data_IF_071527082169
#
_entry.id   IF_071527082169
#
_cell.length_a   1.000
_cell.length_b   1.000
_cell.length_c   1.000
_cell.angle_alpha   90.00
_cell.angle_beta   90.00
_cell.angle_gamma   90.00
#
_symmetry.space_group_name_H-M   'P 1'
#
loop_
_entity.id
_entity.type
_entity.pdbx_description
1 polymer ?
#
# COMPACT_ATOMS: atom_id res chain seq x y z
N UNK A 1 -1.76 -23.86 13.52
CA UNK A 1 -1.93 -23.06 12.38
C UNK A 1 -3.14 -22.15 12.01
N UNK A 2 -3.74 -22.15 13.08
CA UNK A 2 -4.96 -21.20 14.06
C UNK A 2 -4.20 -19.60 13.99
N UNK A 3 -3.29 -19.89 15.01
CA UNK A 3 -2.46 -19.29 15.75
C UNK A 3 -2.17 -18.54 14.60
N UNK A 4 -1.57 -18.29 13.35
CA UNK A 4 -0.61 -17.58 12.65
C UNK A 4 -1.97 -16.97 11.93
N UNK A 5 -3.34 -17.33 11.52
CA UNK A 5 -4.18 -16.30 11.32
C UNK A 5 -4.58 -15.44 12.22
N UNK A 6 -5.11 -15.56 13.11
CA UNK A 6 -5.87 -15.10 14.31
C UNK A 6 -4.43 -13.96 14.40
N UNK A 7 -2.93 -13.90 14.50
CA UNK A 7 -1.83 -12.76 14.55
C UNK A 7 -2.23 -11.97 13.80
N UNK A 8 -2.42 -12.57 11.95
CA UNK A 8 -2.95 -11.32 11.10
C UNK A 8 -3.77 -10.66 10.99
N UNK A 9 -5.03 -11.32 11.11
CA UNK A 9 -6.18 -10.79 11.15
C UNK A 9 -5.85 -9.76 12.00
N UNK A 10 -5.18 -9.81 13.66
CA UNK A 10 -5.11 -8.87 14.46
C UNK A 10 -4.13 -7.63 13.90
N UNK A 11 -3.47 -8.25 13.10
CA UNK A 11 -2.26 -6.61 12.57
C UNK A 11 -2.86 -6.31 11.58
N UNK A 12 -3.74 -6.84 10.88
CA UNK A 12 -4.66 -6.10 9.84
C UNK A 12 -5.72 -5.10 10.28
N UNK A 13 -6.36 -5.49 11.62
CA UNK A 13 -6.82 -4.58 11.88
C UNK A 13 -6.33 -3.64 12.53
N UNK A 14 -5.30 -3.79 13.12
CA UNK A 14 -4.34 -3.02 14.06
C UNK A 14 -3.53 -1.76 12.90
N UNK A 15 -2.99 -2.24 11.98
CA UNK A 15 -2.87 -1.35 10.34
C UNK A 15 -3.78 -0.38 10.57
N UNK A 16 -5.40 -0.85 10.59
CA UNK A 16 -6.43 -0.60 9.92
C UNK A 16 -6.71 0.97 10.46
N UNK A 17 -6.65 0.29 11.87
CA UNK A 17 -7.49 1.36 12.49
C UNK A 17 -5.63 2.81 12.85
N UNK A 18 -4.55 2.14 13.11
CA UNK A 18 -3.68 3.07 12.42
C UNK A 18 -3.81 3.77 11.29
N UNK A 19 -4.47 3.71 10.12
CA UNK A 19 -4.27 5.00 9.68
C UNK A 19 -5.11 5.53 9.44
N UNK A 20 -6.42 4.79 10.14
CA UNK A 20 -7.58 5.34 9.99
C UNK A 20 -7.86 6.60 11.47
N UNK A 21 -7.62 6.07 12.47
CA UNK A 21 -6.79 7.20 13.64
C UNK A 21 -6.24 7.93 13.46
N UNK A 22 -4.58 7.49 13.72
CA UNK A 22 -3.58 7.91 13.96
C UNK A 22 -2.41 8.63 12.51
N UNK A 23 -2.88 7.83 11.17
CA UNK A 23 -2.57 8.67 10.19
C UNK A 23 -3.39 10.03 9.61
N UNK A 24 -4.12 9.59 9.66
CA UNK A 24 -5.71 11.20 8.99
C UNK A 24 -5.56 12.17 9.95
N UNK A 25 -5.35 11.81 11.35
CA UNK A 25 -4.77 13.00 12.03
C UNK A 25 -3.88 13.59 12.04
N UNK A 26 -2.79 13.55 11.35
CA UNK A 26 -1.61 14.06 11.34
C UNK A 26 -1.80 15.40 9.96
N UNK A 27 -1.33 16.17 10.49
CA UNK A 27 -1.43 17.47 9.85
C UNK A 27 -1.04 17.42 8.01
N UNK A 28 -1.31 18.23 7.55
CA UNK A 28 -0.80 18.69 6.02
C UNK A 28 -0.77 17.12 4.75
N UNK A 29 0.27 16.82 4.06
CA UNK A 29 0.87 16.13 3.33
C UNK A 29 0.42 14.56 4.34
N UNK A 30 0.88 14.98 5.23
CA UNK A 30 1.35 13.84 6.31
C UNK A 30 -0.24 12.74 6.73
N UNK A 31 -1.41 13.72 6.60
CA UNK A 31 -2.91 13.17 6.67
C UNK A 31 -2.78 11.75 5.67
N UNK A 32 -2.10 12.26 4.58
CA UNK A 32 -2.70 11.41 3.32
C UNK A 32 -1.57 9.88 3.40
N UNK A 33 -0.50 9.92 3.92
CA UNK A 33 0.97 8.21 4.02
C UNK A 33 -0.64 7.10 3.79
N UNK A 34 -0.20 6.56 2.97
CA UNK A 34 -0.76 5.43 2.70
C UNK A 34 -0.27 4.28 2.89
N UNK A 35 -0.21 3.85 4.23
CA UNK A 35 0.09 2.52 4.95
C UNK A 35 -0.32 1.16 4.65
N UNK A 36 -1.24 1.21 4.27
CA UNK A 36 -1.87 0.08 3.34
C UNK A 36 -1.01 -0.32 2.52
N UNK A 37 -0.73 0.55 1.88
CA UNK A 37 0.28 0.05 0.54
C UNK A 37 1.79 -0.10 1.25
N UNK A 38 2.15 0.97 1.56
CA UNK A 38 3.26 0.61 1.46
C UNK A 38 3.73 -0.66 2.58
N UNK A 39 3.01 -1.15 3.11
CA UNK A 39 2.74 -2.45 3.96
C UNK A 39 2.83 -3.97 3.29
N UNK A 40 1.72 -3.39 2.36
CA UNK A 40 1.50 -4.24 1.03
C UNK A 40 2.57 -4.07 -0.17
N UNK A 41 3.52 -3.42 -0.37
CA UNK A 41 4.50 -3.39 -1.06
C UNK A 41 5.72 -4.33 -0.06
N UNK A 42 6.13 -3.94 1.16
CA UNK A 42 7.25 -4.84 2.01
C UNK A 42 6.44 -6.15 2.03
N UNK A 43 5.26 -6.47 2.29
CA UNK A 43 4.58 -8.05 2.67
C UNK A 43 4.70 -8.49 0.87
N UNK A 44 4.81 -8.36 -0.12
CA UNK A 44 5.31 -8.52 -1.23
C UNK A 44 6.85 -9.06 -1.39
N UNK A 45 7.29 -8.15 -0.86
CA UNK A 45 9.08 -8.61 -0.77
C UNK A 45 9.46 -9.49 -0.15
N UNK A 46 9.03 -9.53 1.37
CA UNK A 46 9.66 -10.13 2.23
C UNK A 46 8.51 -12.06 2.12
N UNK A 47 7.55 -11.95 2.39
CA UNK A 47 7.05 -12.58 2.72
C UNK A 47 6.24 -13.33 1.80
N UNK A 48 5.95 -12.83 0.22
CA UNK A 48 5.40 -13.49 -0.76
C UNK A 48 3.88 -13.06 -1.20
N UNK A 49 3.68 -13.54 -2.43
CA UNK A 49 2.40 -12.63 -3.07
C UNK A 49 1.09 -13.48 -2.14
N UNK A 50 0.71 -14.78 -2.07
CA UNK A 50 0.05 -15.17 -1.06
C UNK A 50 -0.46 -14.30 0.03
N UNK A 51 0.27 -14.16 1.07
CA UNK A 51 -0.07 -13.89 2.30
C UNK A 51 0.17 -12.04 1.85
N UNK A 52 0.41 -11.43 0.77
CA UNK A 52 0.23 -9.72 0.57
C UNK A 52 -0.98 -10.43 0.19
N UNK A 53 -1.43 -11.21 -0.51
CA UNK A 53 -3.10 -11.33 -0.86
C UNK A 53 -3.85 -11.33 -0.30
N UNK A 54 -3.63 -12.12 0.87
CA UNK A 54 -4.81 -12.18 1.82
C UNK A 54 -4.64 -10.66 2.59
N UNK A 55 -3.74 -10.08 2.60
CA UNK A 55 -3.82 -8.90 3.47
C UNK A 55 -4.16 -7.82 2.52
N UNK A 56 -3.88 -7.83 0.95
CA UNK A 56 -4.39 -6.51 0.44
C UNK A 56 -6.36 -6.71 0.58
N UNK A 57 -6.48 -8.03 0.69
CA UNK A 57 -8.53 -8.27 0.91
C UNK A 57 -8.58 -7.74 2.44
N UNK A 58 -7.60 -8.03 3.25
CA UNK A 58 -8.42 -7.86 4.57
C UNK A 58 -8.12 -6.41 5.16
N UNK A 59 -7.36 -5.63 4.28
CA UNK A 59 -6.78 -3.97 4.48
C UNK A 59 -8.58 -3.43 3.95
N UNK A 60 -8.47 -4.08 2.60
CA UNK A 60 -9.57 -3.37 1.51
C UNK A 60 -10.96 -3.56 1.96
N UNK A 61 -11.10 -4.92 2.52
CA UNK A 61 -12.32 -4.88 3.43
C UNK A 61 -12.78 -4.13 4.54
N UNK A 62 -11.74 -3.51 5.13
CA UNK A 62 -11.76 -2.52 6.36
C UNK A 62 -12.02 -1.32 6.04
N UNK A 63 -11.33 -0.79 5.37
CA UNK A 63 -11.32 0.11 4.55
C UNK A 63 -12.51 0.48 3.37
N UNK A 64 -13.12 -0.40 3.26
CA UNK A 64 -14.64 -0.44 2.74
C UNK A 64 -15.61 0.17 3.39
N UNK A 65 -15.70 -0.30 4.75
CA UNK A 65 -16.01 -0.44 5.68
C UNK A 65 -16.20 1.24 6.58
N UNK A 66 -15.11 1.56 6.08
CA UNK A 66 -15.08 3.12 6.78
C UNK A 66 -15.23 4.23 5.59
N UNK A 67 -14.59 3.78 4.69
CA UNK A 67 -14.70 4.74 3.61
C UNK A 67 -16.03 5.28 3.38
N UNK A 68 -15.97 6.74 2.82
CA UNK A 68 -17.27 7.51 2.33
C UNK A 68 -17.79 6.68 0.67
N UNK A 69 -16.61 6.42 -0.11
CA UNK A 69 -16.37 5.46 -1.30
C UNK A 69 -17.71 4.55 -1.69
N UNK A 70 -18.22 4.19 -2.58
CA UNK A 70 -19.00 2.87 -2.78
C UNK A 70 -18.64 1.40 -2.70
N UNK A 71 -19.16 0.85 -1.46
CA UNK A 71 -18.61 -0.65 -1.12
C UNK A 71 -18.06 -1.46 -1.89
N UNK A 72 -16.79 -1.90 -1.86
CA UNK A 72 -16.11 -3.00 -2.69
C UNK A 72 -15.02 -2.16 -3.55
N UNK A 73 -14.85 -0.81 -3.38
CA UNK A 73 -13.76 -0.14 -4.11
C UNK A 73 -12.24 -0.74 -3.66
N UNK A 74 -12.10 -0.48 -2.13
CA UNK A 74 -10.87 -0.91 -1.44
C UNK A 74 -10.59 -2.67 -1.67
N UNK A 75 -11.35 -3.17 -1.30
CA UNK A 75 -11.42 -4.60 -1.71
C UNK A 75 -11.27 -5.04 -3.23
N UNK A 76 -11.85 -4.37 -4.17
CA UNK A 76 -11.34 -4.52 -5.59
C UNK A 76 -9.79 -3.96 -5.76
N UNK A 77 -9.49 -3.05 -5.22
CA UNK A 77 -7.91 -1.89 -5.27
C UNK A 77 -6.78 -2.60 -4.91
N UNK A 78 -6.67 -3.10 -3.89
CA UNK A 78 -5.33 -3.11 -3.03
C UNK A 78 -5.31 -4.75 -3.88
N UNK A 79 -6.03 -6.02 -3.78
CA UNK A 79 -5.82 -7.27 -4.79
C UNK A 79 -5.23 -6.75 -6.29
N UNK A 80 -5.77 -6.27 -6.94
CA UNK A 80 -5.22 -5.74 -8.10
C UNK A 80 -4.08 -5.18 -8.18
N UNK A 81 -3.99 -3.84 -7.03
CA UNK A 81 -2.32 -3.45 -7.04
C UNK A 81 -1.63 -4.71 -6.97
N UNK A 82 -1.83 -5.50 -5.39
CA UNK A 82 -0.96 -6.92 -5.12
C UNK A 82 -0.50 -7.85 -6.70
N UNK A 83 -1.37 -8.14 -6.99
CA UNK A 83 -0.90 -8.95 -8.23
C UNK A 83 -0.47 -8.13 -9.51
N UNK A 84 -0.52 -6.56 -9.38
CA UNK A 84 0.16 -6.00 -10.95
C UNK A 84 1.66 -5.92 -10.41
N UNK A 85 1.62 -5.34 -9.04
CA UNK A 85 3.03 -5.16 -8.72
C UNK A 85 3.80 -6.49 -8.06
N UNK A 86 3.05 -7.28 -7.73
CA UNK A 86 3.84 -8.83 -7.71
C UNK A 86 4.50 -9.27 -9.22
N UNK A 87 3.26 -9.04 -10.19
CA UNK A 87 3.84 -9.35 -12.01
C UNK A 87 5.17 -8.44 -12.18
N UNK A 88 5.46 -7.18 -11.94
CA UNK A 88 6.47 -6.02 -12.02
C UNK A 88 7.36 -6.38 -11.34
N UNK A 89 6.93 -6.75 -9.98
CA UNK A 89 8.19 -7.42 -8.61
C UNK A 89 9.50 -8.97 -10.05
N UNK A 90 8.50 -9.79 -10.44
CA UNK A 90 9.03 -11.11 -10.85
C UNK A 90 9.76 -10.78 -11.99
N UNK A 91 8.78 -9.81 -12.84
CA UNK A 91 9.65 -9.82 -14.57
C UNK A 91 10.69 -8.74 -14.88
N UNK A 92 10.54 -7.13 -13.63
CA UNK A 92 11.05 -5.94 -13.68
C UNK A 92 12.41 -6.14 -12.64
N UNK A 93 11.98 -6.31 -11.41
CA UNK A 93 12.58 -5.97 -10.38
C UNK A 93 13.07 -7.34 -9.56
N UNK A 94 14.21 -8.12 -10.22
CA UNK A 94 14.98 -8.82 -9.76
C UNK A 94 15.89 -8.63 -9.06
N UNK A 95 16.31 -7.66 -8.80
CA UNK A 95 17.65 -7.09 -7.65
C UNK A 95 16.44 -6.51 -6.70
N UNK A 96 16.73 -6.74 -5.41
CA UNK A 96 16.41 -6.62 -4.04
C UNK A 96 17.47 -5.29 -3.60
N UNK A 97 17.17 -4.05 -4.75
CA UNK A 97 18.02 -2.51 -3.94
C UNK A 97 16.98 -2.25 -3.73
N UNK A 98 17.16 -0.93 -3.04
CA UNK A 98 16.52 0.33 -2.67
C UNK A 98 15.70 0.99 -3.49
N UNK A 99 16.41 1.03 -4.84
CA UNK A 99 15.98 1.78 -6.28
C UNK A 99 14.62 1.44 -6.71
N UNK A 100 15.06 -0.18 -6.82
CA UNK A 100 13.78 -1.28 -6.95
C UNK A 100 12.86 -1.11 -6.16
N UNK A 101 12.67 -1.11 -4.74
CA UNK A 101 11.75 -0.85 -3.67
C UNK A 101 10.89 0.34 -3.89
N UNK A 102 11.62 1.57 -4.09
CA UNK A 102 11.26 2.49 -4.13
C UNK A 102 10.08 2.65 -5.36
N UNK A 103 10.85 2.30 -6.53
CA UNK A 103 10.30 1.95 -8.14
C UNK A 103 9.02 1.62 -7.88
N UNK A 104 8.71 0.29 -7.31
CA UNK A 104 7.73 -0.62 -6.85
C UNK A 104 6.24 -0.01 -5.80
N UNK A 105 6.80 0.77 -5.15
CA UNK A 105 6.26 1.79 -4.27
C UNK A 105 5.82 2.87 -4.59
N UNK A 106 6.15 3.56 -5.39
CA UNK A 106 6.03 4.82 -6.87
C UNK A 106 4.69 4.41 -7.90
N UNK A 107 5.05 2.51 -8.18
CA UNK A 107 4.30 2.20 -8.90
C UNK A 107 2.77 1.87 -8.33
N UNK A 108 2.88 1.30 -7.46
CA UNK A 108 1.52 0.69 -6.53
C UNK A 108 0.93 2.15 -5.81
N UNK A 109 1.59 3.31 -5.12
CA UNK A 109 0.91 4.37 -5.58
C UNK A 109 -0.05 5.30 -6.37
N UNK A 110 0.75 5.11 -7.49
CA UNK A 110 0.51 5.58 -9.22
C UNK A 110 -1.17 4.61 -9.42
N UNK A 111 -0.68 3.18 -9.09
CA UNK A 111 -1.77 2.36 -9.72
C UNK A 111 -3.09 2.46 -8.65
N UNK A 112 -2.74 2.74 -7.33
CA UNK A 112 -3.98 3.39 -6.16
C UNK A 112 -4.81 4.22 -6.74
N UNK A 113 -4.26 5.20 -6.94
CA UNK A 113 -4.70 6.52 -7.39
C UNK A 113 -5.49 6.18 -8.47
N UNK A 114 -5.35 5.74 -9.79
CA UNK A 114 -6.08 5.56 -11.20
C UNK A 114 -6.75 4.55 -10.90
N UNK A 115 -6.63 3.30 -10.36
CA UNK A 115 -7.52 2.33 -9.97
C UNK A 115 -8.70 2.92 -8.78
N UNK A 116 -8.64 4.12 -8.07
CA UNK A 116 -9.40 4.18 -7.06
C UNK A 116 -10.39 5.32 -7.85
N UNK A 117 -10.01 6.37 -8.39
CA UNK A 117 -10.85 7.03 -9.25
C UNK A 117 -10.92 6.84 -10.44
N UNK A 118 -10.46 6.03 -11.14
CA UNK A 118 -11.50 4.96 -12.30
C UNK A 118 -12.38 4.35 -12.00
N UNK A 119 -12.53 3.02 -10.65
CA UNK A 119 -13.74 2.86 -9.82
C UNK A 119 -14.82 3.44 -9.87
N UNK A 120 -14.08 4.82 -9.12
CA UNK A 120 -15.17 5.87 -8.39
C UNK A 120 -16.24 6.13 -9.87
N UNK A 121 -15.08 6.74 -10.82
CA UNK A 121 -15.63 7.21 -11.82
C UNK A 121 -16.45 6.27 -12.58
N UNK A 122 -16.48 5.33 -12.58
CA UNK A 122 -17.21 4.23 -13.19
C UNK A 122 -18.67 3.86 -12.30
N UNK A 123 -18.48 3.60 -11.16
CA UNK A 123 -19.43 3.71 -9.72
C UNK A 123 -20.53 4.77 -10.08
N UNK A 124 -20.78 5.86 -10.25
CA UNK A 124 -20.94 7.15 -9.90
C UNK A 124 -21.38 7.69 -11.49
N UNK A 125 -20.61 6.96 -12.29
CA UNK A 125 -21.52 7.16 -13.88
C UNK A 125 -22.92 6.11 -13.64
N UNK A 126 -22.61 5.27 -13.63
CA UNK A 126 -23.63 4.02 -13.78
C UNK A 126 -24.92 4.16 -12.83
N UNK A 127 -24.55 5.01 -11.55
CA UNK A 127 -25.71 5.56 -10.60
C UNK A 127 -26.34 7.14 -11.09
N UNK A 128 -25.73 7.91 -12.33
CA UNK A 128 -26.16 8.62 -12.93
C UNK A 128 -25.65 10.43 -11.63
N UNK A 129 -24.47 10.17 -11.19
CA UNK A 129 -24.18 10.92 -10.32
C UNK A 129 -23.08 11.85 -10.55
N UNK A 130 -22.69 12.92 -10.53
CA UNK A 130 -22.06 13.91 -11.01
C UNK A 130 -20.97 13.63 -10.08
N UNK A 131 -19.95 13.42 -10.61
CA UNK A 131 -18.25 13.32 -9.54
C UNK A 131 -17.45 14.71 -10.16
N UNK A 132 -17.90 15.85 -9.66
CA UNK A 132 -17.03 16.91 -9.84
C UNK A 132 -15.53 16.77 -9.46
N UNK A 133 -14.62 16.25 -10.28
CA UNK A 133 -13.17 15.74 -10.05
C UNK A 133 -12.42 17.55 -10.80
N UNK A 134 -12.08 17.86 -9.95
CA UNK A 134 -11.29 19.37 -10.33
C UNK A 134 -9.93 19.37 -10.58
N UNK A 135 -9.22 19.02 -12.04
CA UNK A 135 -7.95 18.67 -12.44
C UNK A 135 -7.37 19.87 -12.31
N UNK A 136 -7.02 20.72 -11.10
CA UNK A 136 -6.74 22.27 -11.58
C UNK A 136 -4.92 21.95 -10.84
N UNK A 137 -4.28 23.37 -11.06
CA UNK A 137 -3.10 23.50 -10.80
C UNK A 137 -2.53 22.82 -9.01
N UNK A 138 -4.16 23.22 -7.99
CA UNK A 138 -3.49 22.51 -6.44
C UNK A 138 -3.50 21.18 -6.57
N UNK A 139 -4.82 20.38 -7.61
CA UNK A 139 -4.67 18.94 -7.09
C UNK A 139 -3.79 18.36 -7.89
N UNK A 140 -3.08 19.28 -8.60
CA UNK A 140 -1.67 18.02 -8.84
C UNK A 140 -0.33 18.52 -8.03
N UNK A 141 -0.89 19.59 -7.55
CA UNK A 141 1.00 20.18 -6.48
C UNK A 141 0.29 19.28 -5.16
N UNK A 142 -1.05 18.69 -4.81
CA UNK A 142 -1.01 18.14 -3.53
C UNK A 142 -0.97 17.05 -3.78
N UNK A 143 -1.31 15.73 -4.92
CA UNK A 143 -0.92 14.88 -5.21
C UNK A 143 0.30 14.89 -5.55
N UNK A 144 1.13 15.20 -6.32
CA UNK A 144 2.86 15.14 -6.19
C UNK A 144 3.34 15.59 -4.69
N UNK A 145 2.76 16.34 -3.60
CA UNK A 145 3.01 16.26 -2.12
C UNK A 145 2.70 15.13 -1.37
N UNK A 146 1.86 14.26 -1.40
CA UNK A 146 1.39 13.09 -0.94
C UNK A 146 2.25 11.99 -1.19
N UNK A 147 2.59 11.73 -2.93
CA UNK A 147 3.39 10.91 -3.70
C UNK A 147 4.82 10.93 -2.96
N UNK A 148 5.55 12.60 -3.16
CA UNK A 148 6.66 12.76 -2.21
C UNK A 148 6.88 12.33 -0.87
N UNK A 149 5.87 12.62 0.14
CA UNK A 149 5.60 12.23 1.21
C UNK A 149 5.85 10.39 1.47
N UNK A 150 4.81 9.43 0.59
CA UNK A 150 4.52 8.69 0.74
C UNK A 150 6.21 7.87 0.46
N UNK A 151 7.01 8.48 -0.65
CA UNK A 151 8.14 7.88 -0.91
C UNK A 151 9.14 7.95 0.02
N UNK A 152 9.26 8.92 0.51
CA UNK A 152 9.78 9.18 1.52
C UNK A 152 9.81 8.64 2.90
N UNK A 153 8.62 8.10 3.37
CA UNK A 153 8.09 7.50 4.42
C UNK A 153 8.66 5.86 3.78
N UNK A 154 8.40 5.56 2.79
CA UNK A 154 8.80 4.28 2.56
C UNK A 154 10.19 4.22 2.38
N UNK A 155 11.11 5.25 2.20
CA UNK A 155 12.51 4.91 2.32
C UNK A 155 12.91 5.02 3.38
N UNK A 156 12.76 5.66 4.57
CA UNK A 156 12.74 5.42 5.72
C UNK A 156 12.50 4.24 6.76
N UNK A 157 11.48 3.41 6.47
CA UNK A 157 11.42 2.60 7.01
C UNK A 157 11.88 1.61 6.04
N UNK A 158 12.58 1.68 5.05
CA UNK A 158 13.50 0.64 3.94
C UNK A 158 14.77 0.53 5.18
N UNK A 159 15.34 1.50 5.30
CA UNK A 159 16.38 1.81 6.31
C UNK A 159 15.95 1.37 7.44
N UNK A 160 14.92 1.77 8.17
CA UNK A 160 14.61 0.99 9.77
C UNK A 160 14.50 -0.61 9.25
N UNK A 161 13.86 -0.85 8.46
CA UNK A 161 13.76 -2.58 8.42
C UNK A 161 14.95 -2.75 8.07
N UNK A 162 15.98 -2.54 6.98
CA UNK A 162 17.55 -2.66 6.61
C UNK A 162 18.31 -2.39 7.96
N UNK A 163 18.54 -1.89 8.74
CA UNK A 163 19.14 -1.48 9.89
C UNK A 163 18.60 -2.23 10.75
N UNK A 164 17.29 -2.95 11.44
CA UNK A 164 16.93 -4.27 12.12
C UNK A 164 17.17 -5.62 11.39
N UNK A 165 17.24 -5.13 10.37
CA UNK A 165 17.68 -6.82 9.82
C UNK A 165 19.27 -7.19 9.37
N UNK A 166 20.06 -5.90 9.94
CA UNK A 166 21.41 -6.58 9.82
C UNK A 166 22.32 -7.39 11.31
N UNK A 167 21.26 -6.55 12.33
CA UNK A 167 21.46 -7.67 13.73
C UNK A 167 20.99 -9.34 13.56
N UNK A 168 20.44 -10.03 12.47
CA UNK A 168 19.89 -10.69 12.43
C UNK A 168 20.63 -11.37 10.83
N UNK A 169 21.62 -11.02 11.11
CA UNK A 169 22.52 -12.40 9.58
C UNK A 169 22.77 -13.31 10.69
N UNK A 170 22.04 -14.73 10.30
CA UNK A 170 22.85 -15.40 10.89
C UNK A 170 24.29 -15.59 10.13
N UNK A 171 25.69 -16.03 10.96
CA UNK A 171 26.65 -16.46 9.85
C UNK A 171 26.57 -17.25 9.09
N UNK A 172 26.25 -17.96 8.08
CA UNK A 172 26.26 -18.95 7.46
C UNK A 172 27.59 -18.87 6.57
N UNK A 173 28.55 -18.96 7.78
CA UNK A 173 29.98 -19.15 7.28
C UNK A 173 29.69 -20.66 7.28
N UNK A 174 29.10 -21.50 6.41
CA UNK A 174 29.45 -22.98 6.31
C UNK A 174 30.25 -23.06 5.36
N UNK A 175 31.98 -23.16 5.92
CA UNK A 175 32.98 -23.11 4.46
C UNK A 175 33.13 -24.83 4.93
N UNK A 176 32.17 -25.55 3.73
CA UNK A 176 33.52 -26.18 3.08
C UNK A 176 32.84 -26.99 1.97
#
# INVERSE_FOLDING_TARGET
>A
MYGKITLNAILIILLSVSQISFVSGLPGWFADINLPIMVLVFMLALSGFRLALFWSFGMGLLLDIYSFLPFGIYMAVFPSIAILINFFLIHFFTNRSLYSFLALAALALLLHEILVYSLSYAVYFVNRQDLNVYFDGKFWSDQAGVFIMNLGAVFILFYLFTLAGKNLKPVFLIRR
#
